data_IF_033095446241
#
_entry.id   IF_033095446241
#
_cell.length_a   1.000
_cell.length_b   1.000
_cell.length_c   1.000
_cell.angle_alpha   90.00
_cell.angle_beta   90.00
_cell.angle_gamma   90.00
#
_symmetry.space_group_name_H-M   'P 1'
#
loop_
_entity.id
_entity.type
_entity.pdbx_description
1 polymer ?
#
# COMPACT_ATOMS: atom_id res chain seq x y z
N UNK A 1 -16.82 -24.93 37.12
CA UNK A 1 -15.92 -23.87 37.22
C UNK A 1 -14.84 -24.42 36.32
N UNK A 2 -15.54 -24.17 35.10
CA UNK A 2 -13.98 -24.25 33.77
C UNK A 2 -14.57 -23.20 33.13
N UNK A 3 -14.96 -21.65 33.34
CA UNK A 3 -15.05 -20.96 32.97
C UNK A 3 -13.51 -19.52 32.57
N UNK A 4 -12.78 -20.20 34.00
CA UNK A 4 -11.90 -19.32 34.45
C UNK A 4 -10.30 -19.40 33.38
N UNK A 5 -10.44 -20.35 32.84
CA UNK A 5 -9.42 -21.26 32.11
C UNK A 5 -9.45 -20.08 30.56
N UNK A 6 -10.20 -20.28 30.10
CA UNK A 6 -11.07 -19.89 28.90
C UNK A 6 -10.88 -18.47 28.69
N UNK A 7 -11.15 -17.57 29.50
CA UNK A 7 -11.23 -16.18 29.29
C UNK A 7 -9.79 -15.69 30.13
N UNK A 8 -8.96 -16.78 30.64
CA UNK A 8 -6.96 -16.00 31.23
C UNK A 8 -6.02 -16.88 29.18
N UNK A 9 -6.79 -17.51 28.78
CA UNK A 9 -5.90 -18.08 27.45
C UNK A 9 -6.47 -17.19 26.28
N UNK A 10 -7.64 -16.63 26.25
CA UNK A 10 -8.20 -15.41 25.88
C UNK A 10 -7.33 -14.22 25.46
N UNK A 11 -6.87 -13.89 27.02
CA UNK A 11 -6.57 -12.48 27.53
C UNK A 11 -5.17 -12.88 27.29
N UNK A 12 -4.56 -13.82 27.14
CA UNK A 12 -3.18 -14.09 26.91
C UNK A 12 -2.72 -14.32 25.12
N UNK A 13 -3.60 -15.17 24.81
CA UNK A 13 -3.56 -14.92 23.01
C UNK A 13 -3.39 -13.34 22.44
N UNK A 14 -4.65 -12.30 23.05
CA UNK A 14 -5.27 -11.11 22.93
C UNK A 14 -3.64 -9.92 23.16
N UNK A 15 -2.90 -10.42 24.72
CA UNK A 15 -1.24 -9.59 25.03
C UNK A 15 -0.69 -9.94 23.78
N UNK A 16 -0.51 -11.24 23.41
CA UNK A 16 0.56 -11.46 22.48
C UNK A 16 0.23 -11.30 21.35
N UNK A 17 -0.66 -11.23 20.87
CA UNK A 17 -1.03 -10.30 19.46
C UNK A 17 -1.14 -8.86 19.44
N UNK A 18 -1.08 -8.02 20.35
CA UNK A 18 -0.91 -6.84 20.45
C UNK A 18 0.38 -6.59 20.42
N UNK A 19 1.47 -7.61 21.46
CA UNK A 19 2.46 -7.29 21.77
C UNK A 19 3.59 -7.48 19.81
N UNK A 20 2.73 -8.40 19.37
CA UNK A 20 3.46 -9.04 17.97
C UNK A 20 3.22 -7.43 17.02
N UNK A 21 1.86 -7.10 17.01
CA UNK A 21 1.32 -6.02 16.34
C UNK A 21 2.62 -5.06 16.69
N UNK A 22 3.14 -4.18 17.84
CA UNK A 22 3.78 -3.46 18.01
C UNK A 22 5.11 -3.47 17.37
N UNK A 23 5.69 -4.94 17.54
CA UNK A 23 7.07 -4.95 17.11
C UNK A 23 7.01 -4.95 15.97
N UNK A 24 5.61 -5.66 15.06
CA UNK A 24 5.84 -5.51 13.29
C UNK A 24 5.86 -4.02 13.08
N UNK A 25 6.98 -3.27 12.74
CA UNK A 25 7.57 -2.77 11.77
C UNK A 25 6.53 -2.98 10.33
N UNK A 26 5.92 -1.68 9.89
CA UNK A 26 5.68 -1.53 8.27
C UNK A 26 6.25 -0.60 8.03
N UNK A 27 6.87 -0.33 6.61
CA UNK A 27 7.47 0.67 5.74
C UNK A 27 6.25 0.53 4.85
N UNK A 28 5.89 1.65 4.74
CA UNK A 28 5.24 2.37 3.48
C UNK A 28 5.60 3.50 2.34
N UNK A 29 5.65 2.77 1.21
CA UNK A 29 6.07 4.28 0.44
C UNK A 29 4.94 4.48 -0.45
N UNK A 30 4.45 6.41 -0.43
CA UNK A 30 3.63 6.98 -1.41
C UNK A 30 3.63 7.15 -2.48
N UNK A 31 4.23 6.76 -3.62
CA UNK A 31 4.06 7.45 -5.09
C UNK A 31 3.08 8.04 -5.36
N UNK A 32 3.13 8.81 -6.05
CA UNK A 32 2.34 9.70 -7.07
C UNK A 32 2.77 10.89 -8.16
N UNK A 33 2.09 11.67 -9.06
CA UNK A 33 2.74 12.21 -10.43
C UNK A 33 3.01 13.78 -10.03
N UNK A 34 4.52 14.08 -9.63
CA UNK A 34 4.98 15.54 -9.43
C UNK A 34 4.32 16.48 -9.10
N UNK A 35 4.08 16.25 -7.82
CA UNK A 35 3.58 17.12 -6.79
C UNK A 35 1.59 17.08 -6.80
N UNK A 36 1.37 16.37 -7.80
CA UNK A 36 0.00 16.10 -7.46
C UNK A 36 -0.49 15.51 -6.38
N UNK A 37 -1.51 15.39 -6.01
CA UNK A 37 -1.75 14.77 -4.59
C UNK A 37 -0.66 14.85 -3.71
N UNK A 38 -0.20 15.49 -3.51
CA UNK A 38 1.39 15.41 -2.42
C UNK A 38 0.92 16.11 -1.61
N UNK A 39 -0.11 16.76 -1.13
CA UNK A 39 -0.89 17.01 0.73
C UNK A 39 -2.07 16.09 0.94
N UNK A 40 -2.35 15.22 -0.31
CA UNK A 40 -3.42 14.00 0.32
C UNK A 40 -2.28 12.82 0.83
N UNK A 41 -0.96 12.97 0.20
CA UNK A 41 0.26 11.58 0.25
C UNK A 41 0.62 12.21 1.93
N UNK A 42 0.76 13.75 2.21
CA UNK A 42 1.35 14.00 3.44
C UNK A 42 0.35 14.09 4.61
N UNK A 43 -0.88 14.13 4.53
CA UNK A 43 -2.24 13.66 5.16
C UNK A 43 -2.04 12.27 5.51
N UNK A 44 -1.99 11.67 4.56
CA UNK A 44 -1.79 9.99 4.78
C UNK A 44 -0.79 9.75 5.06
N UNK A 45 0.51 10.26 5.04
CA UNK A 45 1.77 9.77 6.01
C UNK A 45 1.66 10.43 6.98
N UNK A 46 1.19 11.19 7.57
CA UNK A 46 0.72 11.59 9.21
C UNK A 46 -0.02 10.60 9.83
N UNK A 47 -1.16 10.13 9.45
CA UNK A 47 -2.20 9.18 9.42
C UNK A 47 -1.99 8.07 9.98
N UNK A 48 -0.76 7.35 9.23
CA UNK A 48 -0.20 5.88 9.42
C UNK A 48 1.18 6.27 10.50
N UNK A 49 1.62 7.57 10.34
CA UNK A 49 2.56 7.95 11.41
C UNK A 49 2.29 8.08 12.69
N UNK A 50 0.76 8.37 12.75
CA UNK A 50 0.07 8.14 14.41
C UNK A 50 -0.62 7.03 14.53
N UNK A 51 0.02 5.95 13.85
CA UNK A 51 -0.33 4.33 13.97
C UNK A 51 0.86 3.56 14.07
N UNK A 52 1.96 4.21 13.82
CA UNK A 52 3.71 3.40 14.21
C UNK A 52 3.61 2.79 12.87
N UNK A 53 3.28 3.15 11.74
CA UNK A 53 3.35 2.73 10.17
C UNK A 53 4.55 3.69 9.67
N UNK A 54 5.75 3.67 9.27
CA UNK A 54 6.73 4.61 8.69
C UNK A 54 6.49 4.44 6.57
N UNK A 55 5.86 5.77 7.03
CA UNK A 55 5.11 6.33 5.58
C UNK A 55 6.39 7.27 4.83
N UNK A 56 6.90 6.84 3.77
CA UNK A 56 8.18 7.51 3.12
C UNK A 56 7.25 8.66 1.94
N UNK A 57 7.21 10.01 1.60
CA UNK A 57 6.77 10.77 0.84
C UNK A 57 8.35 10.96 -0.01
N UNK A 58 8.32 10.71 -1.05
CA UNK A 58 9.59 11.04 -2.28
C UNK A 58 10.25 12.33 -1.98
N UNK A 59 8.88 13.01 -2.59
CA UNK A 59 9.02 14.62 -2.82
C UNK A 59 9.60 15.24 -1.07
N UNK A 60 9.86 14.72 0.05
CA UNK A 60 9.93 15.15 1.58
C UNK A 60 10.90 14.58 1.81
N UNK A 61 11.34 12.92 1.40
CA UNK A 61 12.49 12.12 2.20
C UNK A 61 13.19 11.70 1.57
N UNK A 62 13.46 11.92 0.18
CA UNK A 62 14.74 11.87 -0.51
C UNK A 62 15.57 13.64 -1.14
N UNK A 63 16.46 13.44 -1.27
CA UNK A 63 17.07 14.06 -1.98
C UNK A 63 16.49 14.93 -2.75
N UNK A 64 16.63 16.59 -3.51
CA UNK A 64 16.14 16.80 -5.10
C UNK A 64 16.67 16.58 -6.08
N UNK A 65 18.00 16.34 -5.39
CA UNK A 65 19.29 15.97 -6.94
C UNK A 65 19.01 14.84 -7.60
N UNK A 66 18.42 13.76 -6.96
CA UNK A 66 17.58 12.48 -7.30
C UNK A 66 16.46 12.26 -7.83
N UNK A 67 16.47 12.10 -9.46
CA UNK A 67 15.01 11.53 -9.97
C UNK A 67 14.46 10.74 -9.16
N UNK A 68 12.96 11.25 -9.17
CA UNK A 68 12.22 9.87 -8.74
C UNK A 68 12.30 8.53 -8.76
N UNK A 69 12.38 8.80 -10.82
CA UNK A 69 12.72 7.21 -11.23
C UNK A 69 13.67 6.44 -11.04
N UNK A 70 14.69 6.80 -10.52
CA UNK A 70 16.20 6.33 -10.25
C UNK A 70 16.49 5.79 -8.80
N UNK A 71 15.59 6.40 -7.95
CA UNK A 71 15.98 5.95 -6.94
C UNK A 71 14.87 4.85 -6.46
N UNK A 72 13.69 4.95 -7.29
CA UNK A 72 12.60 3.89 -6.73
C UNK A 72 12.73 3.09 -7.27
N UNK A 73 13.15 2.52 -7.95
CA UNK A 73 13.46 0.85 -8.14
C UNK A 73 14.38 0.21 -7.08
N UNK A 74 15.75 0.77 -6.78
CA UNK A 74 16.57 -0.30 -5.62
C UNK A 74 15.78 0.37 -4.29
N UNK A 75 15.46 1.06 -3.78
CA UNK A 75 14.97 1.74 -2.55
C UNK A 75 13.50 0.60 -3.08
N UNK A 76 12.53 0.54 -3.56
CA UNK A 76 11.60 -0.44 -3.76
C UNK A 76 11.89 -2.20 -3.75
N UNK A 77 12.75 -2.35 -4.25
CA UNK A 77 13.42 -3.91 -3.98
C UNK A 77 13.89 -3.73 -2.94
N UNK A 78 14.18 -3.38 -1.97
CA UNK A 78 14.79 -4.00 -0.73
C UNK A 78 13.40 -4.69 0.12
N UNK A 79 13.83 -5.27 0.92
CA UNK A 79 13.09 -5.98 1.53
C UNK A 79 12.64 -5.23 2.80
N UNK A 80 12.99 -4.10 3.61
CA UNK A 80 12.25 -3.38 4.46
C UNK A 80 11.43 -2.64 3.90
N UNK A 81 11.00 -2.06 2.60
CA UNK A 81 9.82 -1.95 2.20
C UNK A 81 8.85 -2.88 1.85
N UNK A 82 7.54 -2.78 2.58
CA UNK A 82 6.47 -3.70 2.93
C UNK A 82 5.46 -3.51 1.35
N UNK A 83 4.76 -1.70 1.46
CA UNK A 83 3.85 -1.66 0.68
C UNK A 83 4.75 -0.22 -0.19
N UNK A 84 3.91 -0.36 -1.18
CA UNK A 84 3.71 0.86 -2.18
C UNK A 84 2.60 1.45 -2.50
N UNK A 85 2.12 2.48 -2.22
CA UNK A 85 0.96 2.94 -2.97
C UNK A 85 1.45 4.17 -4.16
N UNK A 86 0.58 3.26 -5.25
CA UNK A 86 0.63 4.20 -6.56
C UNK A 86 -0.13 4.63 -7.24
N UNK A 87 -0.47 6.08 -7.44
CA UNK A 87 -1.64 6.59 -7.62
C UNK A 87 -1.51 7.23 -9.23
N UNK A 88 -2.45 6.66 -10.02
CA UNK A 88 -1.96 6.71 -11.51
C UNK A 88 -2.96 7.83 -11.76
N UNK A 89 -2.32 8.85 -12.08
CA UNK A 89 -3.25 10.41 -12.20
C UNK A 89 -2.60 11.08 -13.43
N UNK A 90 -1.70 10.44 -13.62
CA UNK A 90 -0.39 11.15 -14.67
C UNK A 90 0.35 9.97 -16.01
N UNK A 91 0.97 10.54 -16.64
CA UNK A 91 1.45 9.60 -18.03
C UNK A 91 2.92 9.36 -17.46
N UNK A 92 3.45 10.48 -16.21
CA UNK A 92 4.68 9.62 -15.21
C UNK A 92 4.44 8.33 -14.55
N UNK A 93 3.16 8.74 -13.76
CA UNK A 93 3.23 7.43 -12.99
C UNK A 93 2.86 6.02 -13.58
N UNK A 94 2.13 6.18 -14.80
CA UNK A 94 1.72 5.42 -15.84
C UNK A 94 3.07 4.51 -16.25
N UNK A 95 4.48 5.29 -16.60
CA UNK A 95 4.90 4.62 -17.09
C UNK A 95 5.53 3.86 -15.20
N UNK A 96 6.15 4.68 -14.31
CA UNK A 96 6.50 3.90 -13.32
C UNK A 96 5.64 2.89 -12.97
N UNK A 97 4.22 2.66 -12.77
CA UNK A 97 3.55 1.44 -13.04
C UNK A 97 4.22 0.04 -14.07
N UNK A 98 4.43 0.28 -15.44
CA UNK A 98 4.67 -0.67 -16.23
C UNK A 98 6.31 -1.25 -15.68
N UNK A 99 6.96 0.16 -15.83
CA UNK A 99 8.26 -0.41 -14.54
C UNK A 99 7.98 -1.82 -13.55
N UNK A 100 7.62 -1.10 -12.53
CA UNK A 100 7.35 -1.71 -11.59
C UNK A 100 6.73 -2.88 -11.37
N UNK A 101 5.87 -2.98 -12.38
CA UNK A 101 5.08 -4.30 -12.81
C UNK A 101 5.21 -5.30 -13.24
N UNK A 102 6.75 -5.09 -13.76
CA UNK A 102 7.46 -5.98 -14.78
C UNK A 102 8.66 -6.49 -13.60
N UNK A 103 8.99 -6.12 -12.75
CA UNK A 103 9.87 -6.04 -11.52
C UNK A 103 9.17 -7.02 -10.57
N UNK A 104 9.33 -8.49 -10.42
CA UNK A 104 9.06 -9.76 -9.44
C UNK A 104 9.37 -9.20 -8.00
N UNK A 105 10.39 -8.54 -7.73
CA UNK A 105 10.49 -7.84 -6.11
C UNK A 105 9.43 -6.81 -5.82
N UNK A 106 9.44 -5.84 -6.74
CA UNK A 106 8.35 -4.53 -6.73
C UNK A 106 6.97 -5.00 -6.60
N UNK A 107 6.50 -5.82 -7.78
CA UNK A 107 5.16 -5.93 -8.14
C UNK A 107 4.19 -6.65 -7.36
N UNK A 108 4.87 -7.49 -6.19
CA UNK A 108 3.84 -8.17 -5.00
C UNK A 108 3.48 -6.56 -3.91
N UNK A 109 4.50 -5.96 -3.66
CA UNK A 109 4.11 -4.90 -2.76
C UNK A 109 3.65 -3.84 -3.45
N UNK A 110 3.22 -4.00 -4.84
CA UNK A 110 2.44 -2.59 -5.67
C UNK A 110 0.62 -2.10 -4.69
N UNK A 111 0.56 -1.39 -4.85
CA UNK A 111 -1.06 -1.02 -4.18
C UNK A 111 -1.44 -0.10 -5.03
N UNK A 112 -1.88 -0.84 -6.31
CA UNK A 112 -1.84 0.72 -7.52
C UNK A 112 -3.86 1.16 -7.16
N UNK A 113 -3.69 2.67 -6.88
CA UNK A 113 -4.79 3.35 -6.43
C UNK A 113 -5.43 4.06 -7.90
N UNK A 114 -6.48 3.40 -8.29
CA UNK A 114 -7.06 4.29 -9.77
C UNK A 114 -8.10 4.96 -9.90
N UNK A 115 -8.82 5.87 -10.76
CA UNK A 115 -10.17 6.39 -10.39
C UNK A 115 -11.01 5.37 -11.17
N UNK A 116 -12.36 5.24 -10.56
CA UNK A 116 -13.30 3.93 -11.02
C UNK A 116 -13.50 4.32 -12.77
N UNK A 117 -13.45 5.09 -13.18
CA UNK A 117 -14.01 5.26 -14.71
C UNK A 117 -12.49 4.58 -15.36
N UNK A 118 -11.59 4.38 -15.05
CA UNK A 118 -10.25 3.59 -15.54
C UNK A 118 -10.15 2.22 -15.19
N UNK A 119 -10.80 2.00 -13.67
CA UNK A 119 -10.41 0.74 -13.01
C UNK A 119 -11.04 -0.54 -14.17
N UNK A 120 -10.35 -1.58 -14.65
CA UNK A 120 -11.02 -2.81 -15.24
C UNK A 120 -11.90 -3.47 -15.36
N UNK A 121 -12.74 -3.22 -14.06
CA UNK A 121 -14.02 -4.22 -13.62
C UNK A 121 -15.04 -2.77 -13.68
N UNK A 122 -14.76 -1.89 -12.82
CA UNK A 122 -15.72 -0.98 -12.45
C UNK A 122 -16.21 0.37 -13.79
N UNK A 123 -15.36 0.15 -14.34
CA UNK A 123 -15.82 0.74 -15.80
C UNK A 123 -16.00 -0.19 -17.41
N UNK A 124 -16.95 -0.01 -18.40
CA UNK A 124 -17.23 -0.70 -19.50
C UNK A 124 -16.02 0.05 -20.31
N UNK A 125 -15.24 1.34 -20.07
CA UNK A 125 -14.46 1.89 -20.89
C UNK A 125 -13.09 1.40 -20.85
N UNK A 126 -12.39 0.77 -22.01
CA UNK A 126 -11.33 0.77 -21.96
C UNK A 126 -9.54 2.20 -21.54
N UNK A 127 -9.54 1.80 -20.96
CA UNK A 127 -8.10 2.48 -20.52
C UNK A 127 -7.07 1.87 -21.50
N UNK A 128 -5.82 3.00 -21.52
CA UNK A 128 -4.26 2.47 -22.19
C UNK A 128 -3.94 1.54 -21.29
N UNK A 129 -4.11 1.44 -20.13
CA UNK A 129 -3.88 0.43 -18.93
C UNK A 129 -4.50 -0.26 -18.61
N UNK A 130 -5.86 -0.58 -19.28
CA UNK A 130 -6.74 -1.80 -18.62
C UNK A 130 -6.23 -3.09 -18.98
N UNK A 131 -5.27 -3.05 -19.77
CA UNK A 131 -4.80 -5.09 -19.63
C UNK A 131 -3.79 -4.93 -18.25
N UNK A 132 -3.27 -3.90 -18.23
CA UNK A 132 -1.91 -3.50 -17.41
C UNK A 132 -2.77 -3.94 -16.52
N UNK A 133 -3.88 -3.65 -15.82
CA UNK A 133 -4.32 -3.40 -14.58
C UNK A 133 -4.82 -4.46 -14.04
N UNK A 134 -5.62 -4.80 -14.86
CA UNK A 134 -6.20 -6.68 -15.17
C UNK A 134 -5.46 -7.53 -14.94
N UNK A 135 -3.82 -7.91 -15.31
CA UNK A 135 -2.83 -8.60 -15.06
C UNK A 135 -2.67 -8.50 -13.98
N UNK A 136 -2.39 -7.25 -13.37
CA UNK A 136 -2.29 -6.51 -11.81
C UNK A 136 -3.06 -7.23 -11.07
N UNK A 137 -3.73 -7.08 -10.80
CA UNK A 137 -5.18 -7.50 -10.77
C UNK A 137 -5.57 -8.92 -10.50
N UNK A 138 -5.16 -9.66 -11.50
CA UNK A 138 -5.59 -11.45 -11.34
C UNK A 138 -4.27 -12.00 -10.89
N UNK A 139 -3.01 -11.09 -10.74
CA UNK A 139 -1.59 -11.87 -10.58
C UNK A 139 -1.57 -11.49 -8.64
N UNK A 140 -1.81 -10.24 -8.80
CA UNK A 140 -1.39 -10.04 -7.35
C UNK A 140 -2.76 -9.50 -6.37
N UNK A 141 -4.04 -9.40 -7.13
CA UNK A 141 -5.21 -9.01 -6.17
C UNK A 141 -5.01 -7.28 -5.66
N UNK A 142 -4.16 -6.61 -6.16
CA UNK A 142 -3.91 -5.03 -5.78
C UNK A 142 -4.06 -3.84 -7.01
N UNK A 143 -5.31 -3.42 -7.13
CA UNK A 143 -6.03 -2.40 -7.78
C UNK A 143 -7.23 -2.00 -7.52
N UNK A 144 -6.75 -1.20 -6.66
CA UNK A 144 -8.01 -0.18 -6.05
C UNK A 144 -8.73 0.78 -6.80
N UNK A 145 -10.44 0.96 -6.61
CA UNK A 145 -10.40 2.42 -7.09
C UNK A 145 -10.88 3.29 -5.67
N UNK A 146 -10.40 4.10 -6.15
CA UNK A 146 -10.51 5.66 -5.40
C UNK A 146 -10.94 6.40 -5.90
N UNK A 147 -11.50 7.44 -5.51
CA UNK A 147 -12.53 8.65 -5.69
C UNK A 147 -11.70 9.91 -6.22
N UNK A 148 -10.89 9.60 -6.34
CA UNK A 148 -9.75 10.61 -7.04
C UNK A 148 -10.39 12.05 -6.25
N UNK A 149 -10.97 12.24 -5.49
CA UNK A 149 -11.12 13.75 -4.60
C UNK A 149 -12.87 13.96 -5.33
N UNK A 150 -13.23 13.05 -6.37
CA UNK A 150 -14.47 13.15 -6.27
C UNK A 150 -15.83 12.62 -5.79
N UNK A 151 -17.11 13.14 -5.16
CA UNK A 151 -17.65 12.11 -4.16
C UNK A 151 -18.51 10.63 -5.52
N UNK A 152 -17.37 9.83 -5.54
CA UNK A 152 -17.84 8.50 -6.22
C UNK A 152 -18.44 7.52 -5.14
N UNK A 153 -18.94 6.66 -5.04
CA UNK A 153 -19.18 5.56 -4.81
C UNK A 153 -18.26 4.34 -4.20
N UNK A 154 -16.79 4.90 -3.87
CA UNK A 154 -15.90 4.54 -3.58
C UNK A 154 -15.17 4.56 -2.59
N UNK A 155 -14.23 4.05 -1.98
CA UNK A 155 -13.48 5.05 -0.75
C UNK A 155 -12.31 6.17 -1.38
N UNK A 156 -12.16 7.26 -0.67
CA UNK A 156 -10.98 8.39 -0.73
C UNK A 156 -9.57 7.56 -0.50
N UNK A 157 -8.66 8.19 -1.21
CA UNK A 157 -6.96 7.15 -0.68
C UNK A 157 -6.53 7.64 0.52
N UNK A 158 -7.21 8.68 1.35
CA UNK A 158 -7.26 8.74 2.21
C UNK A 158 -7.63 7.93 3.37
N UNK A 159 -9.18 7.29 3.28
CA UNK A 159 -9.45 5.99 4.05
C UNK A 159 -8.94 5.02 3.72
N UNK A 160 -8.53 4.95 2.44
CA UNK A 160 -8.92 3.51 2.06
C UNK A 160 -6.67 3.09 2.50
N UNK A 161 -5.68 3.89 2.25
CA UNK A 161 -3.97 3.34 2.02
C UNK A 161 -4.31 2.95 3.69
N UNK A 162 -5.07 4.00 5.10
CA UNK A 162 -4.20 3.53 6.26
C UNK A 162 -4.93 2.50 6.55
N UNK A 163 -6.58 2.25 5.73
CA UNK A 163 -7.17 0.44 6.48
C UNK A 163 -6.05 -0.49 5.42
N UNK A 164 -5.43 -0.53 4.22
CA UNK A 164 -4.87 -1.04 3.39
C UNK A 164 -3.62 -1.78 4.58
N UNK A 165 -2.78 -0.72 4.87
CA UNK A 165 -1.79 -0.84 5.39
C UNK A 165 -1.79 -1.29 7.16
N UNK A 166 -3.16 -1.33 7.47
CA UNK A 166 -2.99 -1.70 9.27
C UNK A 166 -3.65 -3.26 8.72
N UNK A 167 -4.46 -3.85 8.00
CA UNK A 167 -4.67 -4.93 7.39
C UNK A 167 -3.08 -5.99 6.86
N UNK A 168 -2.25 -5.27 6.01
CA UNK A 168 -0.86 -5.92 5.86
C UNK A 168 -0.30 -6.06 7.26
N UNK A 169 -0.30 -4.73 7.81
CA UNK A 169 0.42 -5.12 9.07
C UNK A 169 0.47 -6.46 9.99
N UNK A 170 -1.15 -6.32 10.44
CA UNK A 170 -2.27 -7.56 11.61
C UNK A 170 -1.92 -8.91 10.36
N UNK A 171 -1.79 -8.54 8.95
CA UNK A 171 -1.18 -10.11 8.61
C UNK A 171 -0.12 -10.49 8.90
N UNK A 172 0.82 -9.93 8.61
CA UNK A 172 2.39 -9.93 8.79
C UNK A 172 2.69 -10.37 10.08
N UNK A 173 1.78 -9.35 11.39
CA UNK A 173 1.93 -9.80 12.53
C UNK A 173 1.92 -11.32 13.11
N UNK A 174 0.49 -12.03 12.47
CA UNK A 174 0.08 -13.66 12.82
C UNK A 174 0.60 -14.15 11.63
N UNK A 175 1.87 -13.90 10.65
CA UNK A 175 2.62 -14.96 10.08
C UNK A 175 3.24 -15.82 10.88
N UNK A 176 3.09 -17.29 10.87
CA UNK A 176 3.97 -17.82 11.73
C UNK A 176 5.30 -17.49 11.15
N UNK A 177 6.44 -16.98 12.26
CA UNK A 177 7.87 -17.03 12.46
C UNK A 177 8.63 -18.15 11.47
N UNK A 178 7.63 -19.12 11.04
CA UNK A 178 8.47 -20.38 10.62
C UNK A 178 8.16 -21.07 8.99
N UNK A 179 7.65 -20.63 8.12
CA UNK A 179 7.76 -20.92 6.94
C UNK A 179 8.57 -19.87 6.08
N UNK A 180 9.86 -20.55 6.16
CA UNK A 180 10.87 -20.50 5.05
C UNK A 180 12.18 -21.29 5.49
N UNK A 181 12.41 -22.63 5.46
CA UNK A 181 12.71 -23.67 4.62
C UNK A 181 14.36 -23.49 4.59
#
# INVERSE_FOLDING_TARGET
MTGGTAVRRVHAIRKETEDRLNRSGLVVMLLGSSGRGLDERRAVAHVLGSRGIIALVPEDDFPPEVGPSVIEEEILERSDVDLVFLSIESWGAATEFGQFSSNPRIAPKLRVLVRPEYHPVHSPSRSYLSDLYLTHLVRYGHVYPVDGGRQAPVPSAKALIPMLAERHREIKALRPSNITK
#
